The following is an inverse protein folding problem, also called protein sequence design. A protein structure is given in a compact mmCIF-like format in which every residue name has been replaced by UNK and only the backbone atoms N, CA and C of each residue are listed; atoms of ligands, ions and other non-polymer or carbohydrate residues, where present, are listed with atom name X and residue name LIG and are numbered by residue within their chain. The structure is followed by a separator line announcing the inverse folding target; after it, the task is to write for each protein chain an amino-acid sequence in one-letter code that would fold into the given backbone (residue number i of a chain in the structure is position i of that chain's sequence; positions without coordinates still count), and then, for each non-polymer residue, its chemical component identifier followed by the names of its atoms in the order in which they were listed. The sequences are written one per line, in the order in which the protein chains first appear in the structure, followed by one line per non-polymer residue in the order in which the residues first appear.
data_IF_907167714581
#
_entry.id   IF_907167714581
#
_cell.length_a   1.000
_cell.length_b   1.000
_cell.length_c   1.000
_cell.angle_alpha   90.00
_cell.angle_beta   90.00
_cell.angle_gamma   90.00
#
_symmetry.space_group_name_H-M   'P 1'
#
loop_
_entity.id
_entity.type
_entity.pdbx_description
1 polymer ?
#
# COMPACT_ATOMS: atom_id res chain seq x y z
N UNK A 1 7.77 -13.61 -8.60
CA UNK A 1 7.36 -13.81 -7.24
C UNK A 1 8.83 -12.84 -6.81
N UNK A 2 8.21 -12.19 -5.76
CA UNK A 2 9.59 -11.42 -4.94
C UNK A 2 10.74 -12.51 -4.17
N UNK A 3 11.50 -12.30 -4.42
CA UNK A 3 12.61 -12.37 -3.41
C UNK A 3 12.17 -12.99 -1.83
N UNK A 4 11.53 -11.74 -1.45
CA UNK A 4 11.01 -12.21 0.18
C UNK A 4 10.16 -13.48 0.51
N UNK A 5 8.93 -13.46 -0.63
CA UNK A 5 8.04 -14.93 -0.97
C UNK A 5 8.58 -15.90 -0.99
N UNK A 6 9.58 -16.01 -1.72
CA UNK A 6 10.74 -17.29 -1.72
C UNK A 6 10.95 -17.68 -0.87
N UNK A 7 11.67 -16.55 -0.08
CA UNK A 7 12.86 -17.11 1.33
C UNK A 7 11.60 -17.51 2.60
N UNK A 8 10.27 -16.66 2.77
CA UNK A 8 8.95 -17.26 3.16
C UNK A 8 8.99 -18.40 3.24
N UNK A 9 8.56 -18.92 1.86
CA UNK A 9 8.24 -20.24 1.62
C UNK A 9 9.86 -21.71 1.76
N UNK A 10 10.56 -20.89 1.72
CA UNK A 10 11.28 -21.87 1.77
C UNK A 10 11.33 -21.99 4.01
N UNK A 11 11.36 -20.82 4.71
CA UNK A 11 11.34 -20.78 6.37
C UNK A 11 10.06 -21.98 6.00
N UNK A 12 8.39 -21.99 5.46
CA UNK A 12 7.40 -22.85 5.94
C UNK A 12 8.06 -23.98 6.07
N UNK A 13 8.81 -24.97 4.70
CA UNK A 13 9.30 -25.67 4.44
C UNK A 13 10.56 -26.33 6.01
N UNK A 14 11.30 -25.81 6.18
CA UNK A 14 12.19 -26.19 6.89
C UNK A 14 11.20 -26.00 8.40
N UNK A 15 10.29 -25.58 8.72
CA UNK A 15 9.54 -25.85 9.80
C UNK A 15 8.64 -26.51 9.91
N UNK A 16 8.54 -27.62 8.53
CA UNK A 16 7.56 -28.91 8.31
C UNK A 16 6.00 -28.07 8.09
N UNK A 17 5.91 -26.36 8.05
CA UNK A 17 4.66 -26.18 7.20
C UNK A 17 3.78 -25.88 6.23
N UNK A 18 3.41 -27.11 5.50
CA UNK A 18 2.95 -27.36 4.51
C UNK A 18 1.40 -27.00 4.50
N UNK A 19 1.04 -25.50 3.64
CA UNK A 19 -0.22 -25.12 3.42
C UNK A 19 -1.01 -25.82 2.58
N UNK A 20 -2.23 -25.99 2.51
CA UNK A 20 -3.26 -26.60 1.58
C UNK A 20 -3.19 -25.96 0.54
N UNK A 21 -3.65 -25.95 -0.51
CA UNK A 21 -4.18 -25.72 -1.73
C UNK A 21 -4.71 -24.20 -1.72
N UNK A 22 -6.00 -24.74 -0.02
CA UNK A 22 -7.05 -23.43 0.07
C UNK A 22 -6.89 -23.15 1.29
N UNK A 23 -5.63 -23.04 1.46
CA UNK A 23 -5.11 -22.63 3.40
C UNK A 23 -4.53 -20.82 2.91
N UNK A 24 -4.46 -20.10 3.92
CA UNK A 24 -3.53 -18.88 3.87
C UNK A 24 -2.14 -18.99 3.15
N UNK A 25 -1.61 -17.87 2.70
CA UNK A 25 -0.23 -17.78 2.63
C UNK A 25 0.74 -18.07 3.70
N UNK A 26 0.27 -17.10 5.09
CA UNK A 26 0.65 -16.74 6.23
C UNK A 26 0.46 -17.40 7.60
N UNK A 27 1.11 -17.82 7.87
CA UNK A 27 1.11 -18.78 9.29
C UNK A 27 1.66 -18.12 10.41
N UNK A 28 1.15 -17.96 12.27
CA UNK A 28 1.80 -18.37 12.91
C UNK A 28 2.91 -19.21 13.78
N UNK A 29 3.64 -18.83 14.48
CA UNK A 29 4.55 -19.87 14.96
C UNK A 29 4.19 -21.12 15.76
N UNK A 30 2.71 -20.66 15.93
CA UNK A 30 2.17 -21.61 16.27
C UNK A 30 1.39 -22.98 15.35
N UNK A 31 1.59 -22.30 13.50
CA UNK A 31 1.15 -23.10 12.77
C UNK A 31 -0.74 -23.23 12.53
N UNK A 32 -0.78 -21.99 13.27
CA UNK A 32 -1.92 -21.42 12.95
C UNK A 32 -2.29 -20.48 11.48
N UNK A 33 -2.85 -20.51 10.60
CA UNK A 33 -3.47 -19.33 9.96
C UNK A 33 -3.61 -17.96 10.52
N UNK A 34 -2.52 -16.76 9.35
CA UNK A 34 -2.82 -15.50 10.63
C UNK A 34 -4.07 -14.75 10.28
N UNK A 35 -4.89 -14.63 11.48
CA UNK A 35 -6.29 -14.03 11.48
C UNK A 35 -6.17 -12.40 10.92
N UNK A 36 -6.79 -11.86 10.28
CA UNK A 36 -7.07 -10.64 10.49
C UNK A 36 -6.96 -9.91 11.22
N UNK A 37 -7.12 -9.98 12.53
CA UNK A 37 -7.36 -9.08 13.59
C UNK A 37 -5.91 -9.09 13.94
N UNK A 38 -5.21 -10.41 13.99
CA UNK A 38 -3.57 -10.73 14.55
C UNK A 38 -2.67 -9.29 14.16
N UNK A 39 -3.25 -9.53 12.37
CA UNK A 39 -2.30 -8.73 11.55
C UNK A 39 -2.22 -7.08 11.89
N UNK A 40 -4.12 -7.20 12.38
CA UNK A 40 -4.13 -5.13 12.54
C UNK A 40 -3.77 -5.39 13.83
N UNK A 41 -3.76 -6.28 14.90
CA UNK A 41 -3.13 -5.84 16.37
C UNK A 41 -1.20 -5.51 16.34
N UNK A 42 -0.92 -6.14 15.54
CA UNK A 42 0.55 -6.56 14.92
C UNK A 42 0.94 -5.30 14.70
N UNK A 43 0.16 -4.85 13.22
CA UNK A 43 0.28 -3.17 12.91
C UNK A 43 0.25 -2.44 13.73
N UNK A 44 -1.00 -2.60 14.82
CA UNK A 44 -0.63 -1.37 15.93
C UNK A 44 0.60 -1.21 16.71
N UNK A 45 0.80 -2.21 17.11
CA UNK A 45 2.09 -1.97 18.11
C UNK A 45 3.18 -1.76 17.24
N UNK A 46 4.14 -2.12 15.85
CA UNK A 46 4.38 -1.30 15.13
C UNK A 46 4.63 0.16 14.95
N UNK A 47 3.38 0.56 14.58
CA UNK A 47 2.63 1.76 14.69
C UNK A 47 2.76 2.67 16.35
N UNK A 48 2.62 2.09 17.58
CA UNK A 48 3.19 2.73 18.50
C UNK A 48 4.39 2.95 19.25
N UNK A 49 5.04 2.18 18.17
CA UNK A 49 6.96 1.84 18.42
C UNK A 49 7.63 2.73 17.37
N UNK A 50 6.94 3.22 16.47
CA UNK A 50 7.53 4.27 15.38
C UNK A 50 6.89 5.64 15.37
N UNK A 51 5.87 5.73 15.65
CA UNK A 51 5.57 7.40 16.30
C UNK A 51 5.83 7.78 17.77
N UNK A 52 6.08 8.69 17.55
CA UNK A 52 6.91 9.62 18.87
C UNK A 52 5.31 10.59 18.95
N UNK A 53 5.07 10.69 20.72
CA UNK A 53 3.84 10.64 21.30
C UNK A 53 3.02 11.73 20.76
N UNK A 54 4.08 12.68 20.08
CA UNK A 54 3.51 14.74 19.29
C UNK A 54 3.13 14.15 17.76
N UNK A 55 3.10 13.13 17.20
CA UNK A 55 2.86 13.09 15.59
C UNK A 55 1.20 12.44 15.63
N UNK A 56 0.21 13.43 14.44
CA UNK A 56 -0.71 13.46 14.14
C UNK A 56 -0.87 12.16 13.22
N UNK A 57 -0.10 11.23 13.40
CA UNK A 57 -0.29 10.19 12.57
C UNK A 57 -0.95 8.47 13.55
N UNK A 58 -1.31 9.34 14.53
CA UNK A 58 -2.19 7.79 15.13
C UNK A 58 -3.15 7.47 14.87
N UNK A 59 -3.82 7.74 13.51
CA UNK A 59 -5.19 7.39 12.58
C UNK A 59 -4.79 6.47 11.73
N UNK A 60 -3.27 6.41 11.27
CA UNK A 60 -3.16 5.64 9.88
C UNK A 60 -3.64 3.91 10.01
N UNK A 61 -4.15 3.23 9.39
CA UNK A 61 -4.94 2.40 9.12
C UNK A 61 -3.78 1.49 8.29
N UNK A 62 -4.08 0.38 8.49
CA UNK A 62 -3.13 -1.21 7.41
C UNK A 62 -3.56 -0.83 5.87
N UNK A 63 -4.86 -0.37 5.92
CA UNK A 63 -5.36 -0.13 4.34
C UNK A 63 -5.15 0.66 4.08
N UNK A 64 -4.76 1.59 4.56
CA UNK A 64 -3.94 2.94 3.79
C UNK A 64 -2.58 3.04 2.93
N UNK A 65 -1.96 1.77 3.61
CA UNK A 65 -0.89 1.60 2.47
C UNK A 65 -1.16 1.19 0.51
N UNK A 66 -2.76 0.64 0.62
CA UNK A 66 -3.26 0.37 -0.26
C UNK A 66 -3.20 1.84 -1.00
N UNK A 67 -4.30 2.58 -0.57
CA UNK A 67 -4.45 3.79 -1.08
C UNK A 67 -2.87 4.58 -1.59
N UNK A 68 -1.98 4.41 -0.69
CA UNK A 68 -0.71 4.94 -0.89
C UNK A 68 -0.11 4.30 -1.80
N UNK A 69 -0.02 3.22 -1.97
CA UNK A 69 0.51 2.56 -3.37
C UNK A 69 0.16 2.79 -4.28
N UNK A 70 -1.40 3.22 -4.04
CA UNK A 70 -2.21 3.34 -6.02
C UNK A 70 -2.01 4.62 -5.80
N UNK A 71 -2.00 5.65 -5.21
CA UNK A 71 -2.04 7.36 -5.54
C UNK A 71 -0.17 7.16 -6.16
N UNK A 72 0.39 6.52 -5.16
CA UNK A 72 2.09 7.00 -5.77
C UNK A 72 2.02 5.85 -7.12
N UNK A 73 1.38 5.61 -7.59
CA UNK A 73 1.55 4.66 -8.65
C UNK A 73 1.37 5.26 -9.87
N UNK A 74 0.07 5.57 -9.44
CA UNK A 74 -0.56 7.17 -10.84
C UNK A 74 -0.22 7.71 -10.78
N UNK A 75 0.45 8.63 -9.51
CA UNK A 75 1.53 9.92 -9.53
C UNK A 75 2.84 9.53 -10.53
N UNK A 76 3.42 8.69 -10.08
CA UNK A 76 4.38 8.37 -11.13
C UNK A 76 4.48 7.68 -12.80
N UNK A 77 2.76 7.56 -12.60
CA UNK A 77 2.54 6.91 -14.48
C UNK A 77 2.32 8.59 -14.91
N UNK A 78 1.91 9.65 -14.13
CA UNK A 78 1.42 10.66 -14.72
C UNK A 78 2.92 12.04 -14.93
N UNK A 79 3.61 11.67 -13.71
CA UNK A 79 5.06 11.92 -14.41
C UNK A 79 5.74 12.07 -15.67
N UNK A 80 5.97 10.23 -15.12
CA UNK A 80 6.27 9.77 -16.49
C UNK A 80 5.66 9.84 -17.63
N UNK A 81 4.34 10.85 -18.05
CA UNK A 81 3.77 10.78 -19.20
C UNK A 81 3.44 9.58 -19.99
N UNK A 82 2.78 8.58 -19.33
CA UNK A 82 2.70 7.18 -19.37
C UNK A 82 0.61 7.67 -19.57
N UNK A 83 0.18 6.15 -20.48
CA UNK A 83 -1.21 6.48 -20.54
C UNK A 83 -1.47 5.69 -19.04
N UNK A 84 -2.38 6.49 -18.39
CA UNK A 84 -2.77 6.19 -17.21
C UNK A 84 -4.05 5.58 -17.52
N UNK A 85 -5.16 5.46 -17.99
CA UNK A 85 -5.95 5.36 -18.58
C UNK A 85 -6.03 3.80 -19.26
N UNK A 86 -5.28 3.37 -20.09
CA UNK A 86 -4.26 1.91 -20.02
C UNK A 86 -4.14 1.04 -19.02
N UNK A 87 -3.24 1.84 -18.24
CA UNK A 87 -2.85 1.53 -16.99
C UNK A 87 -4.23 1.17 -15.60
N UNK A 88 -4.78 1.45 -16.00
CA UNK A 88 -5.71 1.95 -14.45
C UNK A 88 -6.44 0.63 -14.79
N UNK A 89 -7.09 -0.15 -15.09
CA UNK A 89 -7.80 -1.50 -15.50
C UNK A 89 -6.43 -2.59 -14.89
N UNK A 90 -5.50 -2.72 -14.84
CA UNK A 90 -4.28 -3.61 -14.46
C UNK A 90 -3.90 -2.89 -12.70
N UNK A 91 -4.13 -1.81 -12.57
CA UNK A 91 -4.00 -1.44 -10.89
C UNK A 91 -5.43 -1.90 -10.75
N UNK A 92 -6.51 -1.57 -10.73
CA UNK A 92 -7.97 -2.17 -10.51
C UNK A 92 -7.63 -3.84 -10.38
N UNK A 93 -7.44 -4.70 -10.84
CA UNK A 93 -7.40 -6.24 -10.60
C UNK A 93 -6.33 -6.38 -9.72
N UNK A 94 -4.74 -5.47 -9.98
CA UNK A 94 -3.65 -5.65 -8.82
C UNK A 94 -4.62 -5.32 -7.62
N UNK A 95 -4.90 -4.35 -7.81
CA UNK A 95 -5.73 -3.81 -6.20
C UNK A 95 -7.08 -4.88 -5.82
N UNK A 96 -7.34 -5.73 -6.63
CA UNK A 96 -8.54 -6.71 -6.46
C UNK A 96 -10.09 -5.92 -6.23
N UNK A 97 -10.19 -4.94 -6.88
CA UNK A 97 -11.09 -4.23 -7.07
C UNK A 97 -12.07 -4.99 -7.75
N UNK A 98 -13.14 -4.68 -7.42
CA UNK A 98 -14.07 -5.45 -8.02
C UNK A 98 -15.07 -4.44 -9.01
N UNK A 99 -14.80 -3.47 -9.01
CA UNK A 99 -15.61 -2.77 -10.04
C UNK A 99 -14.55 -1.38 -10.59
N UNK A 100 -13.60 -1.62 -11.49
CA UNK A 100 -12.76 -0.31 -12.47
C UNK A 100 -12.81 1.00 -11.15
N UNK A 101 -13.99 1.22 -11.33
CA UNK A 101 -14.90 2.51 -10.87
C UNK A 101 -13.99 3.12 -9.96
N UNK A 102 -13.52 2.25 -8.81
CA UNK A 102 -13.15 2.31 -7.22
C UNK A 102 -11.58 2.84 -7.36
N UNK A 103 -11.18 2.53 -8.29
CA UNK A 103 -9.40 2.76 -9.03
C UNK A 103 -9.51 4.32 -9.95
N UNK A 104 -10.33 4.84 -9.96
CA UNK A 104 -10.68 6.21 -10.82
C UNK A 104 -10.38 7.21 -9.42
N UNK A 105 -11.35 6.74 -7.92
CA UNK A 105 -10.92 7.86 -7.24
C UNK A 105 -9.50 8.24 -6.38
N UNK A 106 -8.55 7.21 -6.96
CA UNK A 106 -6.91 7.41 -7.05
C UNK A 106 -6.44 8.48 -7.53
N UNK A 107 -6.95 8.39 -9.30
CA UNK A 107 -7.15 9.25 -10.36
C UNK A 107 -7.04 10.78 -9.77
N UNK A 108 -8.35 10.97 -9.59
CA UNK A 108 -8.50 12.38 -8.96
C UNK A 108 -7.57 12.50 -7.90
N UNK A 109 -7.80 12.21 -6.70
CA UNK A 109 -6.82 12.15 -5.42
C UNK A 109 -5.72 12.77 -5.90
N UNK A 110 -5.21 12.36 -6.85
CA UNK A 110 -2.83 12.26 -7.50
C UNK A 110 -3.44 13.37 -8.23
N UNK A 111 -4.50 14.38 -9.13
CA UNK A 111 -4.33 15.07 -9.64
C UNK A 111 -4.21 16.32 -8.82
N UNK A 112 -5.28 15.90 -7.32
CA UNK A 112 -5.68 17.49 -6.82
C UNK A 112 -4.30 17.69 -5.74
N UNK A 113 -3.59 16.33 -5.55
CA UNK A 113 -2.23 16.42 -5.11
C UNK A 113 -1.39 16.97 -5.91
N UNK A 114 -1.16 16.70 -7.39
CA UNK A 114 -0.45 17.78 -8.29
C UNK A 114 -0.38 19.07 -8.45
N UNK A 115 -1.67 19.28 -8.70
CA UNK A 115 -2.21 20.69 -8.19
C UNK A 115 -1.87 21.68 -6.95
N UNK A 116 -1.78 20.66 -5.92
CA UNK A 116 -1.28 21.13 -4.54
C UNK A 116 -0.04 21.56 -4.67
N UNK A 117 0.80 20.88 -4.87
CA UNK A 117 2.35 20.39 -4.77
C UNK A 117 2.50 21.34 -6.10
N UNK A 118 1.94 21.63 -6.95
CA UNK A 118 2.74 22.77 -7.91
C UNK A 118 2.11 24.33 -7.32
N UNK A 119 1.53 24.59 -6.75
CA UNK A 119 0.93 25.42 -6.05
C UNK A 119 1.70 26.04 -5.11
N UNK A 120 2.25 25.33 -3.92
CA UNK A 120 3.04 25.34 -3.07
C UNK A 120 4.35 25.96 -3.97
N UNK A 121 5.00 24.59 -4.76
CA UNK A 121 6.36 25.39 -5.91
C UNK A 121 6.19 26.57 -6.17
N UNK A 122 5.45 27.02 -6.87
CA UNK A 122 4.98 28.35 -7.11
C UNK A 122 5.15 29.61 -6.12
N UNK A 123 4.49 29.17 -5.15
CA UNK A 123 4.78 30.35 -3.87
C UNK A 123 5.90 30.37 -3.45
N UNK A 124 6.57 29.38 -3.70
CA UNK A 124 7.95 29.29 -2.60
C UNK A 124 8.55 29.88 -3.78
N UNK A 125 8.85 29.84 -5.09
CA UNK A 125 10.00 30.51 -6.14
C UNK A 125 9.36 31.95 -6.22
N UNK A 126 8.21 32.26 -6.25
CA UNK A 126 7.32 33.76 -6.20
C UNK A 126 8.21 34.22 -4.37
N UNK A 127 8.34 33.78 -3.55
CA UNK A 127 8.95 34.47 -2.45
C UNK A 127 10.38 34.78 -2.43
N UNK A 128 11.14 33.87 -3.19
CA UNK A 128 12.78 33.94 -3.71
C UNK A 128 12.64 35.42 -3.92
N UNK A 129 11.85 35.95 -5.07
CA UNK A 129 12.17 37.26 -5.68
C UNK A 129 11.64 38.53 -4.82
#
# INVERSE_FOLDING_TARGET
MSIKIKEYILFLNDHKIYPNENDTLFYTTNQKPFSLSKIQYTFKLIRCGITHEDSDHTNVRLYDFRHSFASRTIYQWLNNKEDVNAKLYILSCYLGHSKPEDTYLYLSSSILLMDLVSNRYEKMVGDLK
#
